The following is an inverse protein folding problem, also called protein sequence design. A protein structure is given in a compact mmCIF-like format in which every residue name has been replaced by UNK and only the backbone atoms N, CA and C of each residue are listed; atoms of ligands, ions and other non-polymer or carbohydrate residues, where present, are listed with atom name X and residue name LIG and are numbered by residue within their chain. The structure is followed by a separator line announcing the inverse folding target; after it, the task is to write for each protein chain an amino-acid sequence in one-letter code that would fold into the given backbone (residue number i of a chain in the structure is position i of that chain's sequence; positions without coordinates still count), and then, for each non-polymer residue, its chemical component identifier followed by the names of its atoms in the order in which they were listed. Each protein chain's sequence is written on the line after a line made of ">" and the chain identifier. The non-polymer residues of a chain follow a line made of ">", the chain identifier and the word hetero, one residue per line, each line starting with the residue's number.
data_IF_280581841027
#
_entry.id   IF_280581841027
#
_cell.length_a   1.000
_cell.length_b   1.000
_cell.length_c   1.000
_cell.angle_alpha   90.00
_cell.angle_beta   90.00
_cell.angle_gamma   90.00
#
_symmetry.space_group_name_H-M   'P 1'
#
loop_
_entity.id
_entity.type
_entity.pdbx_description
1 polymer ?
#
# COMPACT_ATOMS: atom_id res chain seq x y z
N UNK A 1 -31.79 11.26 -8.92
CA UNK A 1 -32.07 11.44 -7.86
C UNK A 1 -31.04 9.51 -7.25
N UNK A 2 -30.94 8.70 -8.47
CA UNK A 2 -30.05 7.54 -8.06
C UNK A 2 -28.38 8.30 -7.76
N UNK A 3 -28.16 9.16 -8.49
CA UNK A 3 -26.79 9.78 -8.44
C UNK A 3 -26.37 10.11 -6.91
N UNK A 4 -27.31 11.12 -5.96
CA UNK A 4 -27.33 11.47 -4.72
C UNK A 4 -27.09 10.62 -3.98
N UNK A 5 -27.78 9.51 -4.35
CA UNK A 5 -28.24 8.43 -3.03
C UNK A 5 -26.40 7.46 -3.25
N UNK A 6 -26.15 7.37 -4.75
CA UNK A 6 -24.35 6.93 -4.41
C UNK A 6 -23.36 7.74 -3.95
N UNK A 7 -23.68 9.02 -4.18
CA UNK A 7 -22.65 9.74 -3.71
C UNK A 7 -22.77 10.02 -1.86
N UNK A 8 -24.15 10.08 -1.49
CA UNK A 8 -24.54 9.38 0.38
C UNK A 8 -23.52 7.82 0.79
N UNK A 9 -23.73 7.08 0.06
CA UNK A 9 -23.05 5.88 0.24
C UNK A 9 -21.62 6.08 -0.16
N UNK A 10 -21.08 7.09 -0.84
CA UNK A 10 -19.94 6.98 -1.16
C UNK A 10 -19.40 7.84 -0.16
N UNK A 11 -19.78 8.81 0.38
CA UNK A 11 -19.85 9.65 1.45
C UNK A 11 -19.47 9.02 2.95
N UNK A 12 -20.49 8.67 3.33
CA UNK A 12 -21.12 7.50 4.33
C UNK A 12 -19.62 6.43 4.29
N UNK A 13 -19.44 5.92 3.62
CA UNK A 13 -17.96 4.62 3.20
C UNK A 13 -16.83 4.96 3.57
N UNK A 14 -16.54 6.74 3.02
CA UNK A 14 -14.82 7.19 3.49
C UNK A 14 -15.37 7.78 5.28
N UNK A 15 -16.66 8.15 5.28
CA UNK A 15 -16.64 8.73 6.78
C UNK A 15 -16.40 7.36 7.98
N UNK A 16 -16.80 6.23 7.79
CA UNK A 16 -17.00 5.36 8.62
C UNK A 16 -15.52 4.85 8.61
N UNK A 17 -14.71 4.83 7.21
CA UNK A 17 -13.57 4.24 7.14
C UNK A 17 -12.37 4.87 7.78
N UNK A 18 -12.35 5.80 8.24
CA UNK A 18 -11.98 7.10 8.65
C UNK A 18 -12.06 6.51 10.43
N UNK A 19 -12.80 6.54 10.69
CA UNK A 19 -13.22 5.90 12.80
C UNK A 19 -13.19 4.73 12.81
N UNK A 20 -13.32 3.86 11.79
CA UNK A 20 -13.23 2.31 12.24
C UNK A 20 -12.29 1.07 11.14
N UNK A 21 -11.98 0.46 11.41
CA UNK A 21 -11.15 -0.56 10.77
C UNK A 21 -12.08 -1.24 9.79
N UNK A 22 -11.59 -1.99 8.48
CA UNK A 22 -12.34 -2.28 7.50
C UNK A 22 -13.62 -3.30 7.94
N UNK A 23 -12.78 -3.87 8.85
CA UNK A 23 -13.17 -5.29 9.51
C UNK A 23 -14.64 -5.03 10.46
N UNK A 24 -14.43 -3.91 11.02
CA UNK A 24 -15.65 -3.24 11.43
C UNK A 24 -16.91 -2.84 10.79
N UNK A 25 -16.59 -2.41 9.36
CA UNK A 25 -17.42 -1.71 8.86
C UNK A 25 -18.44 -2.60 8.34
N UNK A 26 -19.93 -2.45 7.96
CA UNK A 26 -20.48 -3.62 7.93
C UNK A 26 -21.37 -2.40 6.53
N UNK A 27 -21.92 -3.31 5.53
CA UNK A 27 -23.33 -2.80 4.71
C UNK A 27 -24.33 -1.95 5.16
N UNK A 28 -24.46 -2.63 6.48
CA UNK A 28 -26.22 -2.28 6.98
C UNK A 28 -25.91 -0.94 7.91
N UNK A 29 -24.36 -1.14 8.59
CA UNK A 29 -24.18 0.46 9.00
C UNK A 29 -23.82 1.47 8.00
N UNK A 30 -23.55 1.43 6.85
CA UNK A 30 -23.20 2.14 5.42
C UNK A 30 -24.58 2.67 5.28
N UNK A 31 -25.41 1.73 5.11
CA UNK A 31 -27.01 1.97 4.52
C UNK A 31 -27.61 2.76 5.67
N UNK A 32 -27.64 2.62 6.75
CA UNK A 32 -27.89 2.92 7.87
C UNK A 32 -27.21 4.65 8.01
N UNK A 33 -26.08 4.70 8.14
CA UNK A 33 -25.85 6.01 8.02
C UNK A 33 -26.02 6.82 6.86
N UNK A 34 -26.10 6.24 5.43
CA UNK A 34 -26.53 6.71 4.29
C UNK A 34 -28.12 7.21 4.40
N UNK A 35 -29.01 6.70 4.93
CA UNK A 35 -30.40 6.89 5.02
C UNK A 35 -30.84 5.85 3.79
N UNK A 36 -30.43 5.07 3.61
CA UNK A 36 -31.11 3.74 2.59
C UNK A 36 -31.10 2.35 3.04
N UNK A 37 -31.91 2.06 2.27
CA UNK A 37 -32.12 0.25 2.88
C UNK A 37 -30.95 -0.63 2.07
N UNK A 38 -31.08 -1.47 2.67
CA UNK A 38 -29.87 -2.58 2.78
C UNK A 38 -29.78 -2.81 0.81
N UNK A 39 -31.21 -3.23 1.00
CA UNK A 39 -31.39 -3.80 -0.43
C UNK A 39 -31.23 -3.02 -1.21
N UNK A 40 -31.38 -1.21 -1.30
CA UNK A 40 -30.86 -0.58 -2.24
C UNK A 40 -29.26 -0.61 -2.26
N UNK A 41 -28.27 -0.79 -1.62
CA UNK A 41 -26.83 -0.96 -2.11
C UNK A 41 -26.93 -2.00 -2.64
N UNK A 42 -27.81 -2.96 -2.18
CA UNK A 42 -27.16 -4.25 -3.09
C UNK A 42 -27.97 -3.97 -4.77
N UNK A 43 -28.60 -3.90 -5.21
CA UNK A 43 -28.76 -3.22 -6.39
C UNK A 43 -27.87 -3.06 -7.12
N UNK A 44 -26.76 -1.62 -6.51
CA UNK A 44 -25.50 -1.01 -6.90
C UNK A 44 -24.69 -1.68 -6.98
N UNK A 45 -24.61 -2.23 -5.84
CA UNK A 45 -22.85 -3.49 -5.61
C UNK A 45 -23.28 -4.54 -4.96
N UNK A 46 -22.40 -5.78 -5.53
CA UNK A 46 -23.07 -7.03 -5.65
C UNK A 46 -22.45 -7.40 -4.02
N UNK A 47 -21.59 -7.04 -3.44
CA UNK A 47 -21.45 -7.12 -2.18
C UNK A 47 -20.50 -6.23 -1.61
N UNK A 48 -19.89 -6.40 -0.19
CA UNK A 48 -19.00 -5.45 0.31
C UNK A 48 -17.70 -4.80 -0.46
N UNK A 49 -17.28 -6.04 -1.00
CA UNK A 49 -16.00 -5.83 -1.60
C UNK A 49 -16.06 -4.64 -2.73
N UNK A 50 -17.48 -4.92 -4.07
CA UNK A 50 -17.67 -4.03 -5.05
C UNK A 50 -17.82 -2.95 -4.67
N UNK A 51 -18.25 -2.85 -3.14
CA UNK A 51 -18.49 -1.17 -3.09
C UNK A 51 -17.31 -0.59 -2.36
N UNK A 52 -16.89 -1.42 -1.42
CA UNK A 52 -15.30 -0.63 -1.04
C UNK A 52 -14.20 -0.71 -2.24
N UNK A 53 -14.31 -1.43 -3.48
CA UNK A 53 -13.55 -0.91 -4.24
C UNK A 53 -14.41 0.34 -5.16
N UNK A 54 -15.33 0.59 -5.20
CA UNK A 54 -16.07 1.63 -5.83
C UNK A 54 -15.35 3.04 -4.72
N UNK A 55 -15.49 2.95 -3.55
CA UNK A 55 -15.13 3.90 -1.76
C UNK A 55 -13.99 3.97 -2.65
N UNK A 56 -12.97 3.01 -3.08
CA UNK A 56 -11.15 3.29 -2.14
C UNK A 56 -10.68 3.97 -4.26
N UNK A 57 -11.28 3.70 -5.08
CA UNK A 57 -10.99 4.02 -6.46
C UNK A 57 -11.28 5.14 -6.75
N UNK A 58 -12.80 5.83 -6.17
CA UNK A 58 -12.82 7.43 -6.33
C UNK A 58 -12.38 8.21 -5.67
N UNK A 59 -12.12 7.79 -4.27
CA UNK A 59 -11.30 8.42 -3.50
C UNK A 59 -9.74 8.60 -3.94
N UNK A 60 -9.00 8.08 -4.77
CA UNK A 60 -7.86 8.05 -5.41
C UNK A 60 -7.90 8.86 -6.66
N UNK A 61 -9.26 8.99 -7.42
CA UNK A 61 -9.24 9.73 -8.71
C UNK A 61 -9.53 11.04 -7.83
N UNK A 62 -9.94 11.54 -7.16
CA UNK A 62 -9.96 12.68 -6.39
C UNK A 62 -9.77 13.03 -5.70
N UNK A 63 -8.51 12.30 -5.21
CA UNK A 63 -6.92 13.03 -4.51
C UNK A 63 -6.26 13.39 -5.73
N UNK A 64 -5.88 12.41 -6.71
CA UNK A 64 -5.41 12.53 -7.87
C UNK A 64 -5.37 14.15 -8.73
N UNK A 65 -6.85 14.24 -8.61
CA UNK A 65 -7.20 15.62 -9.38
C UNK A 65 -6.96 16.42 -8.57
N UNK A 66 -7.35 16.59 -7.35
CA UNK A 66 -6.91 17.33 -6.37
C UNK A 66 -5.06 18.21 -6.24
N UNK A 67 -4.46 16.80 -6.46
CA UNK A 67 -3.13 16.97 -6.48
C UNK A 67 -2.67 17.78 -7.81
N UNK A 68 -3.09 17.02 -8.75
CA UNK A 68 -3.13 18.06 -10.46
C UNK A 68 -3.39 19.44 -10.17
N UNK A 69 -4.23 19.77 -9.36
CA UNK A 69 -5.00 21.28 -9.59
C UNK A 69 -3.87 22.05 -8.39
N UNK A 70 -3.48 21.45 -7.48
CA UNK A 70 -2.96 22.31 -6.76
C UNK A 70 -1.13 22.36 -6.88
N UNK A 71 -0.75 21.24 -7.29
CA UNK A 71 0.19 21.27 -7.42
C UNK A 71 1.21 22.24 -8.79
N UNK A 72 0.41 23.41 -8.85
CA UNK A 72 1.17 24.27 -9.89
C UNK A 72 2.37 25.13 -9.75
N UNK A 73 2.95 25.28 -8.31
CA UNK A 73 4.06 25.55 -7.82
C UNK A 73 5.12 25.23 -7.71
N UNK A 74 6.07 24.90 -8.49
CA UNK A 74 7.76 24.59 -7.98
C UNK A 74 8.31 24.85 -6.12
N UNK A 75 6.94 25.36 -5.86
CA UNK A 75 7.78 25.86 -4.22
C UNK A 75 7.50 24.96 -3.17
N UNK A 76 8.51 23.65 -3.20
CA UNK A 76 8.61 22.79 -2.61
C UNK A 76 8.01 22.80 -0.82
N UNK A 77 7.80 23.82 -0.23
CA UNK A 77 6.81 24.17 1.43
C UNK A 77 5.75 23.94 0.90
N UNK A 78 4.87 24.58 -0.47
CA UNK A 78 3.74 24.07 -1.26
C UNK A 78 3.31 22.92 -1.46
N UNK A 79 3.99 21.70 -1.90
CA UNK A 79 3.87 21.05 -2.16
C UNK A 79 3.83 19.71 -0.79
N UNK A 80 4.74 20.41 -0.06
CA UNK A 80 4.85 19.77 1.13
C UNK A 80 4.05 19.52 1.95
N UNK A 81 3.43 20.74 2.27
CA UNK A 81 2.02 21.51 3.01
C UNK A 81 0.51 20.26 2.43
N UNK A 82 0.70 20.36 1.14
CA UNK A 82 -0.57 19.90 1.03
C UNK A 82 0.03 18.18 0.45
N UNK A 83 1.36 17.57 0.73
CA UNK A 83 0.91 16.00 1.07
C UNK A 83 0.60 16.04 2.37
N UNK A 84 1.00 16.96 3.36
CA UNK A 84 0.80 16.52 4.30
C UNK A 84 -0.51 16.83 4.79
N UNK A 85 -1.05 17.78 4.60
CA UNK A 85 -2.59 17.94 4.92
C UNK A 85 -3.58 16.92 4.11
N UNK A 86 -3.28 16.21 3.41
CA UNK A 86 -4.01 15.27 2.49
C UNK A 86 -3.62 13.52 3.19
N UNK A 87 -2.39 13.72 3.71
CA UNK A 87 -2.11 12.71 4.50
C UNK A 87 -2.59 12.57 6.40
N UNK A 88 -3.06 14.03 6.74
CA UNK A 88 -3.68 14.06 7.61
C UNK A 88 -4.92 13.94 7.93
N UNK A 89 -5.49 13.70 6.38
CA UNK A 89 -7.39 13.78 6.39
C UNK A 89 -7.35 12.56 7.29
N UNK A 90 -8.18 12.21 7.79
CA UNK A 90 -8.74 10.97 8.58
C UNK A 90 -9.60 9.98 7.49
N UNK A 91 -10.33 10.27 6.73
CA UNK A 91 -10.87 9.78 5.46
C UNK A 91 -9.81 9.77 4.89
N UNK A 92 -9.08 10.08 4.47
CA UNK A 92 -8.03 9.52 3.27
C UNK A 92 -7.16 8.92 3.70
N UNK A 93 -6.48 8.81 5.11
CA UNK A 93 -5.58 7.71 5.55
C UNK A 93 -6.44 6.45 6.11
N UNK A 94 -7.85 6.58 6.36
CA UNK A 94 -8.76 5.77 6.69
C UNK A 94 -9.04 4.44 5.46
N UNK A 95 -8.98 5.71 4.13
CA UNK A 95 -9.60 4.44 2.61
C UNK A 95 -7.75 4.03 2.20
N UNK A 96 -6.35 4.49 2.57
CA UNK A 96 -5.15 4.04 2.55
C UNK A 96 -5.07 2.97 3.24
N UNK A 97 -5.68 3.16 4.45
CA UNK A 97 -5.17 1.20 5.33
C UNK A 97 -6.44 0.22 4.35
N UNK A 98 -7.31 0.89 4.06
CA UNK A 98 -8.94 0.10 3.85
C UNK A 98 -8.00 -0.85 2.07
N UNK A 99 -7.50 0.24 1.90
CA UNK A 99 -6.79 -0.48 0.35
C UNK A 99 -5.58 -1.37 0.57
N UNK A 100 -4.28 -0.91 1.57
CA UNK A 100 -3.63 -2.26 2.01
C UNK A 100 -3.92 -3.08 2.77
N UNK A 101 -4.76 -3.21 3.13
CA UNK A 101 -5.20 -4.19 4.24
C UNK A 101 -6.30 -5.22 3.18
N UNK A 102 -6.73 -4.76 2.60
CA UNK A 102 -7.64 -5.86 1.00
C UNK A 102 -6.54 -5.92 0.27
N UNK A 103 -5.33 -5.38 0.05
CA UNK A 103 -4.53 -5.61 -1.27
C UNK A 103 -3.57 -6.76 -0.34
N UNK A 104 -3.97 -7.21 0.90
CA UNK A 104 -3.31 -8.22 1.75
C UNK A 104 -3.85 -9.52 0.69
N UNK A 105 -5.12 -9.32 0.75
CA UNK A 105 -6.76 -10.61 0.03
C UNK A 105 -5.83 -10.52 -1.38
N UNK A 106 -6.31 -9.51 -2.20
CA UNK A 106 -6.11 -9.11 -3.41
C UNK A 106 -5.73 -8.22 -4.17
N UNK A 107 -4.26 -7.74 -4.90
CA UNK A 107 -3.85 -6.98 -5.27
C UNK A 107 -4.75 -5.89 -5.77
N UNK A 108 -5.71 -6.18 -6.63
CA UNK A 108 -6.53 -5.25 -7.19
C UNK A 108 -7.01 -4.11 -6.29
N UNK A 109 -7.40 -4.44 -5.31
CA UNK A 109 -8.16 -3.73 -4.08
C UNK A 109 -6.88 -2.50 -3.94
N UNK A 110 -5.76 -2.81 -3.60
CA UNK A 110 -4.25 -1.61 -3.62
C UNK A 110 -3.87 -1.24 -4.63
N UNK A 111 -4.25 -1.82 -5.85
CA UNK A 111 -3.99 -1.01 -7.75
C UNK A 111 -4.40 0.89 -7.37
N UNK A 112 -5.19 1.04 -7.16
CA UNK A 112 -5.82 2.71 -7.23
C UNK A 112 -4.66 3.30 -6.08
N UNK A 113 -4.40 2.87 -4.76
CA UNK A 113 -2.91 3.39 -3.98
C UNK A 113 -1.92 3.41 -4.85
N UNK A 114 -1.54 2.06 -5.45
CA UNK A 114 -0.66 2.07 -6.33
C UNK A 114 -0.29 2.99 -7.55
N UNK A 115 -1.48 3.45 -8.12
CA UNK A 115 -1.15 4.46 -8.86
C UNK A 115 -1.25 5.79 -8.86
N UNK A 116 -2.08 5.98 -7.68
CA UNK A 116 -2.26 7.18 -6.87
C UNK A 116 -0.84 8.09 -6.62
N UNK A 117 0.27 6.80 -5.64
CA UNK A 117 1.05 6.90 -4.97
C UNK A 117 2.37 7.20 -6.38
N UNK A 118 2.10 6.33 -7.63
CA UNK A 118 3.67 6.22 -8.73
C UNK A 118 3.12 7.75 -9.42
N UNK A 119 1.51 8.05 -9.60
CA UNK A 119 1.40 9.60 -9.85
C UNK A 119 2.44 10.88 -9.28
N UNK A 120 2.17 10.88 -7.97
CA UNK A 120 2.63 11.91 -7.06
C UNK A 120 3.82 12.22 -7.36
N UNK A 121 4.34 10.42 -7.28
CA UNK A 121 5.82 10.86 -7.21
C UNK A 121 6.46 10.87 -8.50
N UNK A 122 5.77 10.57 -9.55
CA UNK A 122 6.25 11.11 -11.04
C UNK A 122 6.25 12.83 -11.27
N UNK A 123 4.49 13.05 -11.03
CA UNK A 123 4.89 14.62 -10.62
C UNK A 123 5.63 15.49 -10.00
N UNK A 124 5.83 14.68 -9.01
CA UNK A 124 6.89 15.49 -7.75
C UNK A 124 8.52 15.75 -8.85
N UNK A 125 9.18 14.47 -9.63
CA UNK A 125 9.46 14.37 -9.93
C UNK A 125 9.62 15.64 -11.02
N UNK A 126 8.95 15.40 -12.26
CA UNK A 126 9.01 16.46 -13.19
C UNK A 126 8.59 18.19 -12.52
N UNK A 127 8.06 18.27 -11.50
CA UNK A 127 8.25 19.45 -11.24
C UNK A 127 9.49 19.97 -10.57
N UNK A 128 10.33 19.08 -9.55
CA UNK A 128 11.42 19.39 -8.62
C UNK A 128 12.52 19.37 -9.29
N UNK A 129 12.48 18.35 -9.90
CA UNK A 129 13.77 17.74 -11.19
C UNK A 129 14.13 18.41 -12.53
N UNK A 130 13.30 19.39 -12.72
CA UNK A 130 13.62 19.94 -14.26
C UNK A 130 15.04 20.42 -14.65
N UNK A 131 15.41 21.13 -13.25
CA UNK A 131 16.90 21.74 -13.55
C UNK A 131 18.10 20.98 -12.86
N UNK A 132 17.23 19.74 -12.35
CA UNK A 132 18.41 18.81 -11.57
C UNK A 132 19.93 18.03 -12.81
N UNK A 133 20.99 17.73 -12.45
CA UNK A 133 21.53 17.44 -12.89
C UNK A 133 21.66 16.12 -13.57
N UNK A 134 21.40 15.28 -14.22
CA UNK A 134 21.39 13.52 -14.83
C UNK A 134 21.65 12.82 -14.25
N UNK A 135 23.10 13.16 -13.06
CA UNK A 135 23.78 12.35 -12.24
C UNK A 135 22.74 12.13 -10.92
N UNK A 136 22.92 13.04 -10.96
CA UNK A 136 21.70 13.95 -8.70
C UNK A 136 20.30 13.31 -9.44
N UNK A 137 19.56 12.58 -10.33
CA UNK A 137 17.97 12.54 -10.52
C UNK A 137 18.07 11.13 -9.76
N UNK A 138 18.78 10.40 -9.85
CA UNK A 138 18.04 8.70 -8.85
C UNK A 138 17.80 8.85 -7.47
N UNK A 139 19.02 9.95 -7.30
CA UNK A 139 19.02 10.02 -5.72
C UNK A 139 17.94 10.99 -5.47
N UNK A 140 17.34 11.86 -5.98
CA UNK A 140 16.48 12.57 -5.96
C UNK A 140 15.22 12.30 -6.18
N UNK A 141 14.93 11.47 -6.76
CA UNK A 141 13.85 10.19 -6.92
C UNK A 141 13.49 9.31 -5.31
N UNK A 142 14.36 8.70 -4.63
CA UNK A 142 14.98 7.99 -3.77
C UNK A 142 14.25 9.44 -2.50
N UNK A 143 15.03 10.50 -2.34
CA UNK A 143 14.70 11.71 -1.84
C UNK A 143 12.81 11.90 -1.80
N UNK A 144 11.87 11.88 -2.92
CA UNK A 144 10.85 11.83 -3.17
C UNK A 144 10.00 10.43 -2.18
N UNK A 145 10.32 9.51 -2.99
CA UNK A 145 10.09 7.94 -2.35
C UNK A 145 9.79 8.16 -0.80
N UNK A 146 11.41 8.95 -0.50
CA UNK A 146 11.05 8.64 1.49
C UNK A 146 10.26 9.69 2.01
N UNK A 147 10.12 10.36 1.13
CA UNK A 147 9.36 11.80 2.08
C UNK A 147 7.91 10.83 1.98
N UNK A 148 7.12 10.62 0.54
CA UNK A 148 6.05 9.51 0.28
C UNK A 148 5.81 8.60 1.35
N UNK A 149 6.90 7.78 1.51
CA UNK A 149 7.11 6.56 2.68
C UNK A 149 6.91 6.91 3.89
N UNK A 150 6.82 8.20 4.42
CA UNK A 150 7.03 8.48 6.06
C UNK A 150 5.61 9.16 6.09
N UNK A 151 4.56 9.71 4.98
CA UNK A 151 3.68 9.90 5.11
C UNK A 151 2.48 8.78 5.26
N UNK A 152 3.45 8.10 4.41
CA UNK A 152 2.26 6.54 4.20
C UNK A 152 2.19 5.71 5.35
N UNK A 153 3.48 5.83 6.09
CA UNK A 153 3.43 5.17 7.45
C UNK A 153 2.64 5.89 8.20
N UNK A 154 2.86 7.10 8.83
CA UNK A 154 1.52 7.51 9.42
C UNK A 154 -0.05 7.31 9.27
N UNK A 155 -0.42 7.09 8.15
CA UNK A 155 -1.44 7.02 7.54
C UNK A 155 -1.84 5.20 7.66
N UNK A 156 -0.75 4.36 8.17
CA UNK A 156 -1.41 2.98 7.73
C UNK A 156 -1.58 2.67 9.46
N UNK A 157 -0.35 3.83 10.42
CA UNK A 157 -0.01 3.64 11.63
C UNK A 157 -0.31 4.74 13.02
N UNK A 158 -1.96 4.69 12.70
CA UNK A 158 -2.08 5.81 13.81
C UNK A 158 -1.53 6.35 15.04
N UNK A 159 -0.98 5.33 15.67
CA UNK A 159 -0.37 5.06 17.24
C UNK A 159 0.68 5.42 16.53
N UNK A 160 1.57 5.68 15.22
CA UNK A 160 3.00 6.57 15.32
C UNK A 160 3.72 7.39 16.26
N UNK A 161 4.40 7.13 16.52
CA UNK A 161 4.98 8.26 17.28
C UNK A 161 5.54 9.31 16.53
N UNK A 162 5.28 9.25 15.00
CA UNK A 162 5.62 10.27 13.93
C UNK A 162 4.09 11.34 13.60
N UNK A 163 4.16 12.48 14.53
CA UNK A 163 3.30 13.26 14.09
C UNK A 163 3.22 14.40 12.56
N UNK A 164 2.17 14.93 11.81
CA UNK A 164 2.42 15.23 10.79
C UNK A 164 1.99 16.66 11.41
N UNK A 165 1.93 17.15 12.32
CA UNK A 165 1.40 18.18 12.55
C UNK A 165 3.09 19.17 13.60
N UNK A 166 3.84 18.19 13.70
CA UNK A 166 5.23 18.70 14.21
C UNK A 166 6.03 19.21 12.82
N UNK A 167 6.54 20.24 13.41
CA UNK A 167 7.21 21.26 13.03
C UNK A 167 8.88 20.44 12.34
N UNK A 168 8.79 19.31 13.30
CA UNK A 168 10.24 18.51 13.22
C UNK A 168 9.97 17.76 11.50
N UNK A 169 9.03 17.26 11.75
CA UNK A 169 8.45 16.10 10.74
C UNK A 169 8.08 16.62 9.95
N UNK A 170 7.25 18.09 9.38
CA UNK A 170 6.92 18.38 8.27
C UNK A 170 8.37 19.43 8.17
N UNK A 171 9.60 19.99 8.30
CA UNK A 171 10.72 20.01 7.77
C UNK A 171 11.42 18.78 7.09
N UNK A 172 11.48 17.92 7.93
CA UNK A 172 12.43 16.60 7.12
C UNK A 172 11.08 16.20 6.61
N UNK A 173 9.99 16.06 6.03
CA UNK A 173 9.43 16.10 4.40
C UNK A 173 9.83 17.22 3.83
N UNK A 174 9.46 18.42 3.60
CA UNK A 174 10.34 19.62 3.28
C UNK A 174 12.13 19.52 2.65
N UNK A 175 12.65 18.81 3.32
CA UNK A 175 13.92 18.69 3.07
C UNK A 175 14.14 17.57 2.27
N UNK A 176 13.79 16.53 2.66
CA UNK A 176 13.73 15.41 1.29
C UNK A 176 12.45 15.41 0.33
N UNK A 177 11.99 17.00 0.00
CA UNK A 177 11.67 16.90 -1.20
C UNK A 177 12.46 17.58 -1.98
N UNK A 178 13.18 18.77 -1.16
CA UNK A 178 14.02 19.64 -1.78
C UNK A 178 15.19 18.88 -2.01
N UNK A 179 15.18 18.11 -1.68
CA UNK A 179 17.05 16.84 -1.42
C UNK A 179 17.70 18.19 -1.04
N UNK A 180 17.66 18.23 0.37
CA UNK A 180 18.58 19.26 1.17
C UNK A 180 18.94 18.04 1.86
N UNK A 181 18.85 16.75 2.01
CA UNK A 181 19.52 16.11 3.03
C UNK A 181 20.94 16.37 3.33
N UNK A 182 20.60 16.65 4.35
CA UNK A 182 22.58 17.44 4.60
C UNK A 182 23.51 16.48 4.31
N UNK A 183 24.48 17.14 3.96
CA UNK A 183 26.04 16.82 3.89
C UNK A 183 26.81 15.49 4.65
N UNK A 184 25.97 14.51 4.97
CA UNK A 184 26.01 13.19 6.03
C UNK A 184 26.66 12.51 4.61
N UNK A 185 28.11 12.73 4.94
CA UNK A 185 29.04 11.94 3.49
C UNK A 185 28.27 10.59 4.01
N UNK A 186 28.39 10.14 2.77
CA UNK A 186 28.02 8.51 2.37
C UNK A 186 29.00 7.47 3.41
N UNK A 187 28.70 7.05 4.59
CA UNK A 187 29.27 6.12 4.95
C UNK A 187 30.05 5.34 4.20
N UNK A 188 31.25 5.94 4.48
CA UNK A 188 32.74 4.81 3.22
C UNK A 188 32.52 3.96 3.77
N UNK A 189 32.32 3.12 2.20
CA UNK A 189 32.08 1.20 2.49
C UNK A 189 33.02 0.48 3.14
N UNK A 190 32.66 0.13 4.65
CA UNK A 190 33.67 -0.42 5.73
C UNK A 190 33.83 -1.92 4.36
N UNK A 191 35.31 -0.97 4.19
CA UNK A 191 36.08 -1.96 3.20
C UNK A 191 35.78 -3.42 4.13
N UNK A 192 35.64 -4.95 3.11
CA UNK A 192 35.21 -5.64 4.11
C UNK A 192 36.84 -6.22 4.25
N UNK A 193 36.52 -6.64 5.93
CA UNK A 193 38.08 -6.94 6.25
C UNK A 193 38.27 -8.62 6.00
N UNK A 194 39.73 -8.54 5.61
CA UNK A 194 40.43 -9.97 4.48
C UNK A 194 39.88 -10.62 5.77
N UNK A 195 38.39 -11.59 5.22
CA UNK A 195 38.60 -13.22 5.92
C UNK A 195 39.92 -14.14 5.51
N UNK A 196 40.86 -14.35 6.51
CA UNK A 196 41.79 -15.16 6.30
C UNK A 196 40.91 -16.45 6.17
N UNK A 197 41.17 -17.26 4.82
CA UNK A 197 40.84 -18.53 4.64
C UNK A 197 41.52 -19.60 5.51
N UNK A 198 40.45 -19.97 6.83
CA UNK A 198 41.07 -21.03 7.42
C UNK A 198 40.65 -22.43 6.76
N UNK A 199 41.88 -22.90 6.56
CA UNK A 199 41.85 -24.66 5.80
C UNK A 199 41.86 -25.59 6.94
N UNK A 200 41.17 -26.41 6.66
CA UNK A 200 41.59 -27.72 7.24
C UNK A 200 39.79 -28.13 7.96
N UNK A 201 38.89 -29.13 7.12
CA UNK A 201 38.10 -30.53 7.50
C UNK A 201 38.78 -31.20 8.11
N UNK A 202 37.95 -31.99 8.96
CA UNK A 202 38.97 -32.87 9.90
C UNK A 202 38.29 -34.22 8.58
N UNK A 203 39.19 -34.65 8.52
CA UNK A 203 38.74 -36.69 7.52
C UNK A 203 37.65 -37.25 8.49
N UNK A 204 36.25 -37.49 7.65
CA UNK A 204 35.76 -38.40 8.77
C UNK A 204 36.26 -40.12 7.88
N UNK A 205 36.80 -40.93 8.72
CA UNK A 205 36.05 -42.17 8.92
C UNK A 205 35.03 -42.74 8.42
N UNK A 206 35.20 -43.85 7.07
CA UNK A 206 34.60 -44.59 6.88
C UNK A 206 34.89 -46.09 7.73
N UNK A 207 33.77 -46.38 8.07
CA UNK A 207 33.15 -48.05 8.05
C UNK A 207 31.65 -48.57 7.18
N UNK A 208 31.82 -49.34 7.05
CA UNK A 208 30.46 -49.53 6.12
C UNK A 208 29.56 -51.17 6.45
N UNK A 209 29.02 -51.81 5.76
CA UNK A 209 28.07 -52.92 5.51
C UNK A 209 26.92 -52.24 6.66
N UNK A 210 25.67 -52.19 5.34
CA UNK A 210 24.77 -53.40 5.15
C UNK A 210 23.67 -53.53 4.46
N UNK A 211 23.50 -54.11 2.79
CA UNK A 211 23.04 -54.59 2.28
C UNK A 211 21.39 -54.20 2.60
N UNK A 212 20.46 -54.21 1.33
CA UNK A 212 19.97 -54.77 1.18
C UNK A 212 18.91 -53.50 -0.34
N UNK A 213 18.92 -54.22 -1.36
CA UNK A 213 17.98 -53.70 -2.46
C UNK A 213 16.89 -53.81 -2.39
N UNK A 214 15.89 -54.16 -3.53
CA UNK A 214 14.98 -53.63 -3.51
C UNK A 214 13.50 -54.50 -3.32
N UNK A 215 12.06 -53.96 -3.80
CA UNK A 215 11.37 -54.61 -3.62
C UNK A 215 9.81 -53.04 -4.49
N UNK A 216 9.66 -53.58 -5.58
CA UNK A 216 8.22 -53.69 -6.33
C UNK A 216 6.73 -54.22 -5.51
N UNK A 217 6.02 -53.70 -5.55
CA UNK A 217 4.75 -54.15 -5.67
C UNK A 217 3.52 -53.28 -5.54
N UNK A 218 2.90 -54.25 -7.35
CA UNK A 218 1.81 -53.35 -7.78
C UNK A 218 0.49 -53.82 -6.80
N UNK A 219 -0.26 -52.91 -6.79
CA UNK A 219 -1.83 -52.78 -6.69
C UNK A 219 -2.37 -51.83 -7.91
N UNK A 220 -3.12 -53.07 -8.41
CA UNK A 220 -4.30 -52.51 -9.44
C UNK A 220 -5.57 -52.66 -8.64
N UNK A 221 -6.52 -51.63 -9.82
CA UNK A 221 -7.25 -51.98 -9.96
C UNK A 221 -9.32 -52.39 -9.15
N UNK A 222 -10.25 -52.17 -9.57
CA UNK A 222 -11.77 -52.42 -9.31
C UNK A 222 -12.36 -51.60 -8.11
N UNK A 223 -13.16 -50.57 -8.51
CA UNK A 223 -14.23 -50.65 -9.73
C UNK A 223 -15.59 -50.62 -9.15
N UNK A 224 -16.58 -50.00 -8.73
CA UNK A 224 -18.06 -50.25 -8.98
C UNK A 224 -19.27 -49.02 -8.64
N UNK A 225 -19.72 -49.42 -10.09
CA UNK A 225 -20.81 -48.69 -10.42
C UNK A 225 -22.18 -48.30 -9.61
N UNK A 226 -23.36 -47.28 -9.40
CA UNK A 226 -24.45 -47.13 -9.51
C UNK A 226 -24.82 -45.83 -9.34
N UNK A 227 -25.55 -45.12 -10.21
CA UNK A 227 -26.64 -45.14 -10.93
C UNK A 227 -27.92 -45.43 -10.10
N UNK A 228 -28.74 -44.69 -10.43
CA UNK A 228 -29.83 -44.16 -10.33
C UNK A 228 -31.04 -43.33 -8.83
N UNK A 229 -31.46 -42.79 -8.46
CA UNK A 229 -32.97 -42.66 -9.36
C UNK A 229 -33.36 -40.68 -9.07
N UNK A 230 -34.27 -40.13 -9.91
CA UNK A 230 -34.74 -38.94 -10.03
C UNK A 230 -35.68 -39.12 -9.10
N UNK A 231 -36.33 -38.85 -8.05
CA UNK A 231 -38.24 -38.17 -8.16
C UNK A 231 -38.10 -36.75 -7.69
#
# INVERSE_FOLDING_TARGET
>A
MAESKTLALYREGRSLLARNDLDQVSISQVSQAAGISVGAIYVRFRDKDAFLDFVITNTFIQAKAVFQEQADVRYVPNLADLLIRQFSDAEFTGIIRAAVKLGFVDQRHRQPFDEFRAFVSQRLADLLLADVKKGERPQRITYIDSALAILMHVALFPDSEVDLQEVQTQQVIIDLLSGKSGSAKPLSPKKAGSVKPLSKLPKSARDPESLRKPNADTVKSKGSTRVLKKI
#
